data_IF_664164414575
#
_entry.id   IF_664164414575
#
_cell.length_a   1.000
_cell.length_b   1.000
_cell.length_c   1.000
_cell.angle_alpha   90.00
_cell.angle_beta   90.00
_cell.angle_gamma   90.00
#
_symmetry.space_group_name_H-M   'P 1'
#
loop_
_entity.id
_entity.type
_entity.pdbx_description
1 polymer ?
#
# COMPACT_ATOMS: atom_id res chain seq x y z
N UNK A 1 -3.62 -24.25 -6.09
CA UNK A 1 -2.79 -23.89 -5.12
C UNK A 1 -3.36 -22.96 -4.05
N UNK A 2 -3.06 -23.99 -2.99
CA UNK A 2 -3.92 -23.03 -1.83
C UNK A 2 -2.67 -22.14 -1.51
N UNK A 3 -3.09 -21.09 -0.05
CA UNK A 3 -2.64 -20.20 0.64
C UNK A 3 -1.09 -20.55 0.86
N UNK A 4 -1.11 -21.73 1.12
CA UNK A 4 0.31 -22.03 1.83
C UNK A 4 1.06 -22.63 1.19
N UNK A 5 0.75 -23.25 -0.34
CA UNK A 5 1.41 -23.04 -1.21
C UNK A 5 2.11 -22.76 -1.97
N UNK A 6 1.36 -21.64 -1.90
CA UNK A 6 2.10 -20.32 -2.90
C UNK A 6 3.13 -19.53 -2.11
N UNK A 7 2.73 -19.56 -0.44
CA UNK A 7 3.95 -18.64 0.40
C UNK A 7 5.22 -19.86 0.54
N UNK A 8 5.00 -20.99 0.51
CA UNK A 8 5.93 -21.82 0.37
C UNK A 8 6.86 -21.58 -0.66
N UNK A 9 6.21 -21.99 -2.15
CA UNK A 9 6.81 -21.11 -2.99
C UNK A 9 7.70 -19.68 -3.13
N UNK A 10 6.54 -19.04 -2.63
CA UNK A 10 7.48 -17.81 -2.75
C UNK A 10 8.48 -17.31 -1.65
N UNK A 11 8.70 -17.58 -0.62
CA UNK A 11 9.67 -17.67 0.20
C UNK A 11 10.86 -18.50 -0.07
N UNK A 12 11.19 -19.39 -1.07
CA UNK A 12 12.28 -19.67 -1.80
C UNK A 12 12.66 -18.82 -2.40
N UNK A 13 11.92 -17.92 -3.63
CA UNK A 13 12.79 -17.15 -4.41
C UNK A 13 12.60 -15.94 -3.67
N UNK A 14 12.03 -15.77 -2.84
CA UNK A 14 12.86 -13.91 -1.60
C UNK A 14 13.72 -14.53 -1.19
N UNK A 15 14.02 -15.26 -0.72
CA UNK A 15 15.15 -16.00 -0.19
C UNK A 15 16.44 -15.83 -0.60
N UNK A 16 16.48 -16.62 -1.88
CA UNK A 16 17.72 -16.49 -2.72
C UNK A 16 17.69 -15.17 -3.27
N UNK A 17 16.63 -14.44 -3.77
CA UNK A 17 16.43 -13.03 -4.05
C UNK A 17 17.79 -11.97 -2.81
N UNK A 18 17.00 -11.94 -1.89
CA UNK A 18 17.52 -11.65 -0.50
C UNK A 18 19.09 -11.83 -0.23
N UNK A 19 19.35 -12.98 -0.37
CA UNK A 19 20.75 -13.92 -0.43
C UNK A 19 21.65 -12.93 -1.79
N UNK A 20 20.64 -12.67 -2.74
CA UNK A 20 21.97 -12.13 -3.77
C UNK A 20 22.04 -10.59 -3.57
N UNK A 21 20.89 -10.06 -3.41
CA UNK A 21 21.10 -8.66 -2.97
C UNK A 21 22.01 -8.53 -1.52
N UNK A 22 21.69 -9.15 -0.89
CA UNK A 22 23.11 -9.26 0.57
C UNK A 22 24.24 -8.88 -0.17
N UNK A 23 24.50 -10.04 -1.39
CA UNK A 23 25.97 -10.17 -1.24
C UNK A 23 26.59 -9.40 -2.64
N UNK A 24 25.69 -9.19 -3.56
CA UNK A 24 26.34 -8.26 -4.79
C UNK A 24 25.80 -6.85 -4.70
N UNK A 25 24.39 -6.11 -4.08
CA UNK A 25 23.78 -4.90 -3.91
C UNK A 25 24.94 -3.76 -3.49
N UNK A 26 24.41 -2.45 -3.42
CA UNK A 26 24.94 -1.85 -2.46
C UNK A 26 24.15 -1.38 -1.12
N UNK A 27 24.87 -1.84 -0.29
CA UNK A 27 24.06 -1.39 0.85
C UNK A 27 23.60 -0.13 1.07
N UNK A 28 23.31 0.73 0.43
CA UNK A 28 22.12 1.85 0.19
C UNK A 28 20.80 1.40 -1.04
N UNK A 29 20.83 0.04 -1.49
CA UNK A 29 19.85 0.09 -2.39
C UNK A 29 18.37 0.01 -2.11
N UNK A 30 17.67 0.55 -2.58
CA UNK A 30 15.88 0.64 -2.11
C UNK A 30 15.56 -0.38 -2.85
N UNK A 31 14.58 -1.29 -2.29
CA UNK A 31 13.93 -2.52 -2.74
C UNK A 31 12.08 -2.31 -2.49
N UNK A 32 11.68 -2.65 -3.78
CA UNK A 32 10.58 -2.28 -3.86
C UNK A 32 9.91 -3.67 -4.20
N UNK A 33 9.08 -4.15 -3.52
CA UNK A 33 8.45 -5.92 -3.90
C UNK A 33 7.08 -5.91 -4.14
N UNK A 34 6.63 -5.92 -5.42
CA UNK A 34 5.72 -6.39 -6.11
C UNK A 34 4.64 -7.36 -5.93
N UNK A 35 4.86 -8.29 -6.01
CA UNK A 35 4.85 -9.67 -6.42
C UNK A 35 4.21 -10.24 -5.26
N UNK A 36 2.90 -10.79 -5.14
CA UNK A 36 1.94 -11.22 -3.77
C UNK A 36 2.84 -12.66 -3.71
N UNK A 37 2.51 -13.09 -1.70
CA UNK A 37 1.96 -11.72 -1.22
C UNK A 37 3.25 -10.42 -0.48
N UNK A 38 3.07 -9.51 -1.43
CA UNK A 38 4.04 -8.32 -1.69
C UNK A 38 4.72 -8.26 0.26
N UNK A 39 3.78 -7.50 1.04
CA UNK A 39 4.38 -7.60 2.35
C UNK A 39 5.34 -8.96 2.76
N UNK A 40 4.90 -9.96 2.95
CA UNK A 40 5.10 -11.07 3.39
C UNK A 40 6.62 -11.36 2.35
N UNK A 41 6.31 -11.22 1.08
CA UNK A 41 7.86 -11.09 0.63
C UNK A 41 8.91 -10.19 0.84
N UNK A 42 8.56 -9.26 0.87
CA UNK A 42 9.73 -7.99 1.45
C UNK A 42 10.10 -8.28 2.62
N UNK A 43 9.28 -8.78 3.91
CA UNK A 43 9.69 -9.21 4.68
C UNK A 43 10.52 -10.25 4.99
N UNK A 44 10.26 -11.47 4.03
CA UNK A 44 11.33 -12.71 3.81
C UNK A 44 12.64 -11.84 3.21
N UNK A 45 12.74 -11.50 1.88
CA UNK A 45 13.35 -10.95 1.63
C UNK A 45 14.76 -9.50 2.73
N UNK A 46 14.09 -8.97 2.80
CA UNK A 46 15.26 -8.17 4.05
C UNK A 46 15.69 -8.87 5.64
N UNK A 47 14.49 -10.71 5.71
CA UNK A 47 15.62 -10.98 6.65
C UNK A 47 16.72 -12.03 5.76
N UNK A 48 16.70 -11.93 5.03
CA UNK A 48 17.71 -12.88 3.91
C UNK A 48 18.85 -12.06 3.76
N UNK A 49 18.35 -10.85 3.56
CA UNK A 49 19.59 -9.38 3.63
C UNK A 49 19.93 -8.30 4.51
N UNK A 50 20.63 -9.17 5.73
CA UNK A 50 20.66 -8.31 6.68
C UNK A 50 21.71 -7.35 6.60
N UNK A 51 22.46 -6.98 5.71
CA UNK A 51 24.21 -6.22 5.53
C UNK A 51 22.61 -4.51 4.78
N UNK A 52 21.66 -4.65 4.67
CA UNK A 52 20.78 -3.92 4.19
C UNK A 52 20.19 -3.40 5.07
N UNK A 53 20.06 -2.00 5.18
CA UNK A 53 18.99 -1.29 6.41
C UNK A 53 17.32 -2.08 5.96
N UNK A 54 16.62 -2.45 7.05
CA UNK A 54 15.56 -3.02 6.61
C UNK A 54 14.81 -2.41 6.21
N UNK A 55 14.79 -0.92 6.35
CA UNK A 55 13.93 0.52 6.37
C UNK A 55 14.10 0.41 4.24
N UNK A 56 14.90 0.29 3.88
CA UNK A 56 15.01 -0.11 2.25
C UNK A 56 14.08 -1.09 1.94
N UNK A 57 13.51 -1.97 2.43
CA UNK A 57 12.57 -3.17 1.60
C UNK A 57 11.12 -2.85 1.82
N UNK A 58 10.39 -2.06 1.02
CA UNK A 58 8.88 -1.95 1.02
C UNK A 58 8.18 -3.06 0.48
N UNK A 59 7.02 -2.96 0.69
CA UNK A 59 5.59 -3.66 -0.34
C UNK A 59 5.29 -2.76 -0.90
N UNK A 60 4.85 -2.63 -2.21
CA UNK A 60 3.95 -1.77 -2.79
C UNK A 60 2.14 -2.23 -2.34
N UNK A 61 1.54 -0.86 -1.67
CA UNK A 61 0.25 -0.25 -1.35
C UNK A 61 -0.03 0.69 -2.02
N UNK A 62 0.56 1.16 -3.25
CA UNK A 62 0.26 2.30 -3.78
C UNK A 62 -0.61 2.07 -4.63
N UNK A 63 -1.37 0.98 -5.33
CA UNK A 63 -1.78 0.69 -6.49
C UNK A 63 -3.49 0.96 -5.79
N UNK A 64 -3.63 0.47 -4.24
CA UNK A 64 -4.49 0.88 -3.54
C UNK A 64 -5.09 1.98 -3.11
N UNK A 65 -3.95 2.62 -2.43
CA UNK A 65 -3.87 3.91 -2.38
C UNK A 65 -3.91 4.84 -3.68
N UNK A 66 -3.93 4.42 -4.78
CA UNK A 66 -4.61 5.22 -5.99
C UNK A 66 -5.93 4.94 -6.05
N UNK A 67 -6.48 3.73 -5.62
CA UNK A 67 -7.52 3.41 -6.25
C UNK A 67 -8.77 4.30 -5.17
N UNK A 68 -8.11 4.34 -3.75
CA UNK A 68 -8.75 4.87 -2.68
C UNK A 68 -8.57 6.37 -3.18
N UNK A 69 -7.87 7.04 -3.73
CA UNK A 69 -7.69 8.65 -3.93
C UNK A 69 -8.41 8.49 -5.23
N UNK A 70 -9.00 7.41 -6.50
CA UNK A 70 -9.81 7.81 -7.18
C UNK A 70 -11.31 7.69 -6.89
N UNK A 71 -11.90 6.68 -5.92
CA UNK A 71 -13.08 6.78 -5.28
C UNK A 71 -13.21 8.26 -4.42
N UNK A 72 -12.80 8.59 -3.86
CA UNK A 72 -12.89 10.16 -2.85
C UNK A 72 -13.09 10.88 -4.06
N UNK A 73 -12.59 11.22 -4.87
CA UNK A 73 -12.31 11.88 -6.01
C UNK A 73 -13.67 11.97 -6.60
N UNK A 74 -13.82 10.78 -7.04
CA UNK A 74 -15.16 10.79 -7.83
C UNK A 74 -16.61 11.15 -6.84
N UNK A 75 -16.68 10.68 -5.60
CA UNK A 75 -17.26 10.85 -4.91
C UNK A 75 -17.84 12.14 -4.38
N UNK A 76 -16.61 13.03 -4.84
CA UNK A 76 -16.70 14.48 -4.60
C UNK A 76 -16.79 15.38 -5.72
N UNK A 77 -16.75 14.83 -6.56
CA UNK A 77 -17.11 15.47 -8.04
C UNK A 77 -15.50 16.70 -7.90
N UNK A 78 -14.31 16.10 -7.96
CA UNK A 78 -13.13 16.66 -7.89
C UNK A 78 -12.06 15.91 -9.01
N UNK A 79 -11.01 16.39 -9.86
CA UNK A 79 -9.75 15.90 -10.15
C UNK A 79 -8.68 15.07 -8.82
N UNK A 80 -8.88 13.71 -9.06
CA UNK A 80 -7.97 13.37 -8.30
C UNK A 80 -6.53 13.67 -7.93
N UNK A 81 -6.19 14.69 -8.33
CA UNK A 81 -4.45 15.18 -7.94
C UNK A 81 -4.93 16.34 -7.10
N UNK A 82 -6.33 16.68 -6.81
CA UNK A 82 -6.55 17.83 -5.57
C UNK A 82 -7.15 16.51 -4.29
N UNK A 83 -7.37 15.41 -4.12
CA UNK A 83 -7.03 14.66 -2.91
C UNK A 83 -6.16 14.14 -2.56
N UNK A 84 -5.97 14.38 -1.16
CA UNK A 84 -4.27 13.91 -0.93
C UNK A 84 -4.43 13.10 0.38
N UNK A 85 -3.56 12.99 1.22
CA UNK A 85 -3.41 12.47 2.78
C UNK A 85 -4.65 11.05 2.50
N UNK A 86 -4.78 10.28 1.86
CA UNK A 86 -5.28 9.03 1.97
C UNK A 86 -4.24 8.21 1.91
N UNK A 87 -4.63 7.22 2.87
CA UNK A 87 -3.90 6.26 3.55
C UNK A 87 -4.28 5.13 4.14
N UNK A 88 -3.23 4.05 2.91
CA UNK A 88 -3.87 2.57 3.45
C UNK A 88 -2.87 1.63 4.21
N UNK A 89 -3.54 1.35 4.88
CA UNK A 89 -3.25 0.69 6.48
C UNK A 89 -2.97 -1.11 5.98
N UNK A 90 -1.93 -1.70 6.56
CA UNK A 90 -2.00 -3.18 7.02
C UNK A 90 -1.38 -3.84 5.39
N UNK A 91 -2.32 -5.11 5.14
CA UNK A 91 -1.52 -5.72 3.93
C UNK A 91 -2.19 -5.41 2.38
N UNK A 92 -0.98 -5.75 1.66
CA UNK A 92 -1.48 -5.52 0.33
C UNK A 92 -2.54 -6.89 0.35
N UNK A 93 -3.80 -6.84 0.54
CA UNK A 93 -4.66 -7.81 0.77
C UNK A 93 -6.62 -7.39 0.44
N UNK A 94 -7.43 -8.16 0.97
CA UNK A 94 -8.44 -8.02 1.26
C UNK A 94 -8.72 -7.21 2.02
N UNK A 95 -8.11 -7.33 3.62
CA UNK A 95 -7.82 -7.24 4.98
C UNK A 95 -7.15 -5.81 5.03
N UNK A 96 -6.86 -5.14 3.81
CA UNK A 96 -6.44 -3.80 3.52
C UNK A 96 -7.54 -2.66 4.70
N UNK A 97 -7.24 -1.38 4.89
CA UNK A 97 -8.12 -0.56 5.43
C UNK A 97 -7.15 0.78 4.81
N UNK A 98 -8.16 1.39 3.64
CA UNK A 98 -8.53 2.10 3.09
C UNK A 98 -8.73 3.45 4.23
N UNK A 99 -8.14 4.52 4.82
CA UNK A 99 -8.08 5.15 5.62
C UNK A 99 -8.35 6.80 4.92
N UNK A 100 -9.58 7.44 4.94
CA UNK A 100 -9.98 9.11 4.75
C UNK A 100 -9.96 9.83 5.86
N UNK A 101 -9.93 9.25 7.50
CA UNK A 101 -9.83 10.38 8.29
C UNK A 101 -8.88 11.60 8.14
N UNK A 102 -7.70 11.29 7.60
CA UNK A 102 -6.69 12.76 7.51
C UNK A 102 -6.87 13.13 6.00
N UNK A 103 -7.86 12.92 5.40
CA UNK A 103 -7.79 12.94 3.31
C UNK A 103 -8.55 14.21 3.43
N UNK A 104 -7.49 15.03 2.79
CA UNK A 104 -7.93 16.14 2.22
C UNK A 104 -8.14 16.31 0.78
N UNK A 105 -9.23 17.30 -0.30
CA UNK A 105 -9.39 17.86 -0.87
C UNK A 105 -9.74 19.22 -1.68
N UNK A 106 -8.75 19.61 -2.56
CA UNK A 106 -9.38 20.49 -2.93
C UNK A 106 -10.65 21.11 -3.62
N UNK A 107 -11.58 21.67 -3.29
CA UNK A 107 -13.05 21.77 -3.58
C UNK A 107 -13.23 23.59 -3.57
N UNK A 108 -13.68 23.86 -4.89
CA UNK A 108 -13.66 25.02 -5.12
C UNK A 108 -12.31 26.09 -4.90
N UNK A 109 -11.29 26.18 -5.12
CA UNK A 109 -9.81 26.35 -4.66
C UNK A 109 -9.39 26.12 -3.47
N UNK A 110 -10.34 25.69 -2.86
CA UNK A 110 -9.98 25.97 -0.65
C UNK A 110 -9.63 24.13 -0.87
N UNK A 111 -8.73 23.96 0.42
CA UNK A 111 -8.23 22.80 0.93
C UNK A 111 -9.27 22.80 2.02
N UNK A 112 -10.65 21.33 1.74
CA UNK A 112 -11.24 20.57 3.01
C UNK A 112 -11.02 19.16 3.05
N UNK A 113 -11.65 19.14 4.66
CA UNK A 113 -11.58 17.64 5.24
C UNK A 113 -11.95 17.22 4.42
N UNK A 114 -11.72 15.94 4.01
CA UNK A 114 -12.68 15.06 2.90
C UNK A 114 -13.53 13.83 4.06
N UNK A 115 -13.73 13.49 4.78
CA UNK A 115 -14.44 13.47 6.11
C UNK A 115 -15.47 14.32 5.99
N UNK A 116 -15.45 15.66 6.62
CA UNK A 116 -16.76 16.56 6.57
C UNK A 116 -17.55 16.75 5.14
N UNK A 117 -16.71 16.91 3.93
CA UNK A 117 -16.55 16.99 3.03
C UNK A 117 -17.85 15.86 1.86
N UNK A 118 -17.47 15.17 2.56
CA UNK A 118 -18.47 13.46 1.85
C UNK A 118 -20.11 13.76 3.10
N UNK A 119 -19.70 13.76 4.49
CA UNK A 119 -20.35 14.09 5.72
C UNK A 119 -21.29 12.54 5.45
N UNK A 120 -20.65 11.96 5.20
CA UNK A 120 -21.41 9.84 5.21
C UNK A 120 -20.33 9.49 6.01
N UNK A 121 -20.36 9.00 7.22
CA UNK A 121 -19.69 8.41 7.86
C UNK A 121 -19.96 7.09 7.90
N UNK A 122 -20.97 6.15 7.10
CA UNK A 122 -21.54 5.06 6.99
C UNK A 122 -21.03 4.53 5.60
N UNK A 123 -21.06 5.01 4.77
CA UNK A 123 -19.98 5.36 3.64
C UNK A 123 -18.73 5.18 3.58
N UNK A 124 -18.02 5.67 4.25
CA UNK A 124 -16.55 5.87 4.59
C UNK A 124 -15.57 4.80 5.22
N UNK A 125 -16.84 4.04 6.47
CA UNK A 125 -16.40 3.02 7.08
C UNK A 125 -16.82 1.69 6.53
N UNK A 126 -17.85 1.95 5.28
CA UNK A 126 -18.72 0.65 4.80
C UNK A 126 -17.79 0.42 3.67
N UNK A 127 -18.96 0.85 2.54
CA UNK A 127 -18.78 0.81 1.05
C UNK A 127 -17.44 1.32 0.58
N UNK A 128 -17.28 2.28 0.62
CA UNK A 128 -15.07 2.85 0.50
C UNK A 128 -14.70 1.61 0.96
N UNK A 129 -14.37 1.25 1.97
CA UNK A 129 -13.74 0.09 2.29
C UNK A 129 -13.18 -0.50 1.39
N UNK A 130 -14.81 -1.19 1.55
CA UNK A 130 -15.18 -2.65 0.77
C UNK A 130 -14.84 -2.76 -0.44
N UNK A 131 -14.71 -1.15 -1.26
CA UNK A 131 -14.77 -0.89 -2.75
C UNK A 131 -13.34 -1.00 -3.29
N UNK A 132 -12.39 -0.74 -2.01
CA UNK A 132 -10.67 -0.82 -2.65
C UNK A 132 -9.96 -1.41 -2.74
#
# INVERSE_FOLDING_TARGET
MERKDLLSANVRIFKEQGQALDKVARKDVKVLVVGNPANTNALICSKYAPSIPKENFTAMTRLDQNRAQSQLAAKLGVPVYDVKNVVIWGNHSSTQFPDASNAVAKIGGVEKSVPASINDDEYLKTTFVSTV
#
